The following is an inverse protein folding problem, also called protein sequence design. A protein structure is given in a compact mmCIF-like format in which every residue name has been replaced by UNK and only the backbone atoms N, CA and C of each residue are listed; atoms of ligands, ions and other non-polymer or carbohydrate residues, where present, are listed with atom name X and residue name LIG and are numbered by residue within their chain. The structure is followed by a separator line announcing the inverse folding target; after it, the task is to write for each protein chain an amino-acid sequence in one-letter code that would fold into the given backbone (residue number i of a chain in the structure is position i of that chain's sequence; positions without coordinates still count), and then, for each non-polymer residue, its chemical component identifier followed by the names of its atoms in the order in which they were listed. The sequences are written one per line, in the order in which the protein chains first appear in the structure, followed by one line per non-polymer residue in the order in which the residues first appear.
data_IF_088696871516
#
_entry.id   IF_088696871516
#
_cell.length_a   1.000
_cell.length_b   1.000
_cell.length_c   1.000
_cell.angle_alpha   90.00
_cell.angle_beta   90.00
_cell.angle_gamma   90.00
#
_symmetry.space_group_name_H-M   'P 1'
#
loop_
_entity.id
_entity.type
_entity.pdbx_description
1 polymer ?
#
# COMPACT_ATOMS: atom_id res chain seq x y z
N UNK A 1 24.12 -11.27 -3.03
CA UNK A 1 22.90 -10.44 -2.30
C UNK A 1 23.29 -9.01 -2.22
N UNK A 2 22.05 -8.30 -2.75
CA UNK A 2 22.34 -6.40 -2.53
C UNK A 2 21.78 -6.63 -1.31
N UNK A 3 22.57 -5.31 -1.21
CA UNK A 3 21.97 -5.04 0.40
C UNK A 3 20.39 -4.12 0.04
N UNK A 4 19.56 -4.66 0.80
CA UNK A 4 17.77 -3.66 0.84
C UNK A 4 18.47 -2.41 1.86
N UNK A 5 18.24 -1.41 1.38
CA UNK A 5 18.23 -0.33 1.56
C UNK A 5 17.11 0.42 2.15
N UNK A 6 15.71 -0.63 2.28
CA UNK A 6 14.19 -0.78 3.03
C UNK A 6 13.97 -1.92 3.51
N UNK A 7 12.95 -1.77 4.78
CA UNK A 7 12.17 -2.55 5.35
C UNK A 7 10.91 -2.79 4.60
N UNK A 8 10.02 -3.17 4.79
CA UNK A 8 8.66 -3.50 4.77
C UNK A 8 7.87 -4.32 5.63
N UNK A 9 7.05 -3.28 6.08
CA UNK A 9 6.08 -3.71 7.34
C UNK A 9 4.91 -3.70 6.56
N UNK A 10 4.29 -4.59 6.46
CA UNK A 10 2.46 -4.55 6.18
C UNK A 10 1.61 -4.16 7.54
N UNK A 11 0.67 -2.84 7.22
CA UNK A 11 0.45 -2.58 8.50
C UNK A 11 -1.35 -3.38 7.95
N UNK A 12 -1.77 -3.24 6.76
CA UNK A 12 -3.17 -3.86 6.62
C UNK A 12 -3.07 -4.44 5.45
N UNK A 13 -4.54 -5.78 5.50
CA UNK A 13 -4.23 -6.57 4.17
C UNK A 13 -5.82 -6.49 3.95
N UNK A 14 -6.47 -6.05 3.50
CA UNK A 14 -7.79 -6.57 3.06
C UNK A 14 -7.97 -7.44 1.74
N UNK A 15 -8.88 -7.55 0.92
CA UNK A 15 -9.21 -8.54 -0.64
C UNK A 15 -8.77 -7.33 -1.59
N UNK A 16 -8.92 -6.36 -1.58
CA UNK A 16 -7.98 -5.08 -2.63
C UNK A 16 -7.27 -4.29 -1.86
N UNK A 17 -6.89 -4.05 -0.95
CA UNK A 17 -6.06 -2.98 -0.35
C UNK A 17 -4.80 -4.25 0.44
N UNK A 18 -3.83 -3.57 0.47
CA UNK A 18 -2.34 -3.94 0.94
C UNK A 18 -1.64 -2.61 1.60
N UNK A 19 -2.07 -2.63 3.11
CA UNK A 19 -0.77 -1.13 2.89
C UNK A 19 0.55 -1.57 3.80
N UNK A 20 1.68 -0.86 3.42
CA UNK A 20 2.69 -1.24 3.92
C UNK A 20 3.39 0.42 4.69
N UNK A 21 4.37 -0.08 5.41
CA UNK A 21 5.07 0.74 5.65
C UNK A 21 6.65 0.60 5.10
N UNK A 22 7.42 1.41 4.69
CA UNK A 22 8.73 1.28 4.22
C UNK A 22 9.54 2.22 5.06
N UNK A 23 10.29 2.03 5.31
CA UNK A 23 11.20 1.79 6.37
C UNK A 23 12.67 2.33 5.77
N UNK A 24 13.42 3.42 5.67
CA UNK A 24 14.77 3.96 4.90
C UNK A 24 15.87 3.63 5.63
N UNK A 25 16.60 2.79 5.34
CA UNK A 25 17.99 2.48 6.25
C UNK A 25 18.73 3.73 6.80
N UNK A 26 18.55 5.14 5.85
CA UNK A 26 19.56 6.23 6.06
C UNK A 26 18.56 6.94 7.19
N UNK A 27 17.83 7.35 7.22
CA UNK A 27 17.29 8.47 8.37
C UNK A 27 15.74 7.73 8.82
N UNK A 28 15.71 8.11 10.14
CA UNK A 28 14.32 7.50 11.19
C UNK A 28 13.30 8.01 10.53
N UNK A 29 12.98 8.11 8.81
CA UNK A 29 12.28 8.78 7.93
C UNK A 29 11.20 7.19 7.42
N UNK A 30 9.95 7.38 7.40
CA UNK A 30 9.18 5.99 6.70
C UNK A 30 8.59 6.67 5.78
N UNK A 31 8.49 6.06 4.71
CA UNK A 31 7.13 6.80 3.75
C UNK A 31 6.59 4.78 3.37
N UNK A 32 5.12 4.99 2.18
CA UNK A 32 3.94 4.07 3.04
C UNK A 32 3.63 3.49 1.34
N UNK A 33 4.06 2.54 1.26
CA UNK A 33 2.80 2.03 0.38
C UNK A 33 1.60 1.72 0.24
N UNK A 34 0.51 1.92 -0.46
CA UNK A 34 -0.53 1.66 -1.07
C UNK A 34 -0.89 0.74 -1.72
N UNK A 35 -1.03 -0.93 -2.17
CA UNK A 35 -1.43 -1.18 -3.55
C UNK A 35 -2.71 -1.62 -3.38
N UNK A 36 -3.97 -0.68 -3.74
CA UNK A 36 -4.95 -0.79 -3.98
C UNK A 36 -5.20 -1.79 -6.21
N UNK A 37 -6.01 -3.30 -5.64
CA UNK A 37 -6.44 -3.45 -6.77
C UNK A 37 -7.94 -3.54 -6.92
N UNK A 38 -7.96 -2.68 -8.19
CA UNK A 38 -9.49 -2.15 -8.55
C UNK A 38 -10.20 -3.39 -8.53
N UNK A 39 -9.43 -4.64 -9.21
CA UNK A 39 -10.32 -5.72 -9.88
C UNK A 39 -11.10 -5.63 -11.29
N UNK A 40 -11.41 -6.45 -11.42
CA UNK A 40 -12.34 -6.51 -12.95
C UNK A 40 -13.49 -6.42 -12.71
N UNK A 41 -14.23 -4.94 -12.57
CA UNK A 41 -16.06 -5.06 -12.15
C UNK A 41 -16.53 -5.90 -13.57
N UNK A 42 -17.77 -6.55 -12.55
CA UNK A 42 -18.39 -7.59 -13.90
C UNK A 42 -18.75 -6.66 -14.81
N UNK A 43 -18.82 -5.49 -14.92
CA UNK A 43 -18.73 -4.75 -16.32
C UNK A 43 -17.73 -4.60 -17.08
N UNK A 44 -16.11 -4.62 -16.59
CA UNK A 44 -14.68 -4.26 -17.34
C UNK A 44 -14.76 -5.86 -17.80
N UNK A 45 -15.01 -6.59 -17.15
CA UNK A 45 -15.10 -8.34 -17.71
C UNK A 45 -15.93 -8.38 -19.12
N UNK A 46 -16.99 -7.62 -19.64
CA UNK A 46 -17.52 -7.68 -20.65
C UNK A 46 -17.12 -6.88 -21.71
N UNK A 47 -16.30 -5.91 -21.60
CA UNK A 47 -15.80 -5.03 -22.59
C UNK A 47 -14.33 -5.17 -22.67
N UNK A 48 -13.66 -6.04 -21.70
CA UNK A 48 -11.68 -5.72 -22.09
C UNK A 48 -11.95 -7.81 -22.32
N UNK A 49 -10.96 -7.89 -23.49
CA UNK A 49 -10.28 -9.50 -24.12
C UNK A 49 -9.82 -9.98 -22.59
N UNK A 50 -10.21 -10.95 -22.07
CA UNK A 50 -9.31 -11.46 -20.93
C UNK A 50 -7.99 -11.63 -21.10
N UNK A 51 -7.69 -11.44 -22.17
CA UNK A 51 -6.35 -11.29 -22.34
C UNK A 51 -5.37 -9.64 -21.66
N UNK A 52 -6.19 -8.60 -21.40
CA UNK A 52 -6.08 -7.54 -21.05
C UNK A 52 -5.19 -7.18 -19.33
N UNK A 53 -5.91 -8.63 -18.56
CA UNK A 53 -5.56 -8.28 -17.57
C UNK A 53 -6.04 -7.67 -15.93
N UNK A 54 -5.28 -7.72 -14.59
CA UNK A 54 -5.86 -7.30 -14.07
C UNK A 54 -5.23 -6.00 -13.67
N UNK A 55 -5.80 -4.97 -13.56
CA UNK A 55 -4.96 -3.64 -13.13
C UNK A 55 -4.74 -3.14 -11.48
N UNK A 56 -3.91 -3.52 -11.52
CA UNK A 56 -3.02 -2.63 -9.92
C UNK A 56 -2.87 -1.59 -10.03
N UNK A 57 -3.09 -0.48 -9.03
CA UNK A 57 -2.34 0.72 -8.39
C UNK A 57 -1.90 0.69 -7.35
N UNK A 58 -0.49 1.09 -7.37
CA UNK A 58 0.28 1.43 -6.69
C UNK A 58 0.64 2.59 -6.23
N UNK A 59 0.46 3.10 -4.62
CA UNK A 59 1.17 4.39 -5.05
C UNK A 59 2.20 4.90 -3.78
N UNK A 60 2.91 4.94 -4.01
CA UNK A 60 4.07 5.54 -2.71
C UNK A 60 3.60 6.75 -2.15
N UNK A 61 3.85 6.67 -0.72
CA UNK A 61 3.37 8.05 0.12
C UNK A 61 4.49 8.33 0.86
N UNK A 62 4.64 9.67 0.18
CA UNK A 62 5.85 9.91 1.18
C UNK A 62 6.19 11.70 1.37
N UNK A 63 6.60 11.96 2.56
CA UNK A 63 6.69 13.58 2.95
C UNK A 63 7.60 14.56 2.79
N UNK A 64 8.45 13.50 1.97
CA UNK A 64 10.42 13.77 1.45
C UNK A 64 10.68 13.12 0.58
N UNK A 65 11.58 13.84 -0.43
CA UNK A 65 12.15 13.38 -1.73
C UNK A 65 12.51 11.78 -1.55
N UNK A 66 12.14 10.76 -1.46
CA UNK A 66 12.48 9.52 -1.78
C UNK A 66 14.12 9.12 -2.67
N UNK A 67 15.17 8.70 -2.41
CA UNK A 67 16.45 8.65 -2.76
C UNK A 67 15.92 7.60 -3.78
N UNK A 68 16.81 7.26 -4.82
CA UNK A 68 16.83 6.52 -5.80
C UNK A 68 17.10 5.20 -5.40
N UNK A 69 18.11 4.42 -4.63
CA UNK A 69 17.87 3.29 -3.84
C UNK A 69 16.96 2.63 -3.17
N UNK A 70 16.50 3.20 -2.37
CA UNK A 70 15.09 3.12 -1.35
C UNK A 70 13.77 2.91 -2.78
N UNK A 71 13.90 3.74 -3.76
CA UNK A 71 12.61 3.84 -4.96
C UNK A 71 12.94 2.73 -5.70
N UNK A 72 14.03 2.05 -5.47
CA UNK A 72 14.81 0.91 -6.46
C UNK A 72 14.32 -0.40 -5.73
N UNK A 73 14.19 -0.21 -4.72
CA UNK A 73 14.18 -1.64 -3.33
C UNK A 73 12.13 -1.31 -3.75
N UNK A 74 11.54 -0.53 -3.61
CA UNK A 74 9.89 -0.69 -3.72
C UNK A 74 10.06 -1.05 -5.04
N UNK A 75 10.14 -0.88 -6.37
CA UNK A 75 9.45 -1.40 -7.65
C UNK A 75 10.10 -3.13 -7.42
N UNK A 76 11.27 -3.11 -7.03
CA UNK A 76 11.50 -4.07 -7.00
C UNK A 76 10.86 -5.20 -5.97
N UNK A 77 9.89 -5.14 -4.69
CA UNK A 77 9.07 -5.48 -3.71
C UNK A 77 8.00 -5.58 -5.06
N UNK A 78 7.25 -4.46 -5.47
CA UNK A 78 6.47 -4.76 -5.68
C UNK A 78 6.12 -5.59 -7.51
N UNK A 79 7.52 -5.43 -8.05
CA UNK A 79 7.91 -6.85 -8.94
C UNK A 79 7.73 -7.95 -8.46
N UNK A 80 8.51 -8.84 -7.25
CA UNK A 80 8.34 -9.81 -6.62
C UNK A 80 6.73 -10.01 -6.10
N UNK A 81 6.29 -9.12 -5.58
CA UNK A 81 4.80 -9.22 -4.77
C UNK A 81 3.68 -9.19 -6.10
N UNK A 82 3.77 -8.96 -7.12
CA UNK A 82 2.81 -8.44 -7.70
C UNK A 82 3.01 -9.72 -9.03
N UNK A 83 4.39 -9.91 -9.78
CA UNK A 83 5.01 -11.41 -10.48
C UNK A 83 3.95 -12.37 -10.27
N UNK A 84 4.09 -12.37 -9.37
CA UNK A 84 3.69 -14.12 -9.06
C UNK A 84 1.63 -14.07 -8.72
N UNK A 85 0.97 -12.66 -9.22
CA UNK A 85 -0.22 -13.06 -10.14
C UNK A 85 0.18 -12.98 -11.32
N UNK A 86 -0.99 -13.84 -11.83
CA UNK A 86 -1.68 -14.48 -13.23
C UNK A 86 -2.29 -13.37 -14.17
N UNK A 87 -1.48 -12.85 -15.00
CA UNK A 87 -2.10 -11.60 -15.98
C UNK A 87 -2.21 -10.44 -15.25
N UNK A 88 -1.30 -9.89 -14.46
CA UNK A 88 -1.35 -8.48 -14.08
C UNK A 88 -0.67 -7.42 -14.42
N UNK A 89 -1.12 -6.26 -14.35
CA UNK A 89 -0.24 -4.91 -14.82
C UNK A 89 0.02 -4.18 -13.28
N UNK A 90 0.71 -3.59 -13.21
CA UNK A 90 0.56 -2.41 -12.21
C UNK A 90 1.45 -0.93 -12.83
N UNK A 91 0.68 -0.10 -12.12
CA UNK A 91 1.41 1.55 -11.94
C UNK A 91 1.79 2.23 -10.66
N UNK A 92 2.67 2.61 -10.59
CA UNK A 92 3.23 3.02 -9.39
C UNK A 92 3.06 4.60 -9.65
N UNK A 93 2.84 5.30 -8.73
CA UNK A 93 2.69 6.70 -8.63
C UNK A 93 2.96 6.82 -7.36
N UNK A 94 3.48 7.92 -7.24
CA UNK A 94 3.97 9.00 -6.29
C UNK A 94 3.16 9.92 -5.72
N UNK A 95 2.88 9.84 -4.19
CA UNK A 95 1.82 10.83 -3.60
C UNK A 95 2.76 11.86 -2.71
N UNK A 96 3.23 13.20 -2.81
CA UNK A 96 3.70 13.62 -2.13
C UNK A 96 3.20 14.00 -0.65
N UNK A 97 3.01 13.81 0.53
CA UNK A 97 1.65 14.40 1.43
C UNK A 97 2.42 15.90 2.21
N UNK A 98 2.49 16.58 3.02
CA UNK A 98 3.05 17.48 3.53
C UNK A 98 3.71 17.18 4.76
N UNK A 99 3.10 16.19 5.94
CA UNK A 99 3.35 15.68 6.92
C UNK A 99 3.41 13.97 7.01
N UNK A 100 4.48 13.99 7.69
CA UNK A 100 4.68 12.68 8.22
C UNK A 100 3.16 11.59 8.85
N UNK A 101 3.07 10.21 8.37
CA UNK A 101 1.91 9.80 9.15
C UNK A 101 2.71 9.57 10.28
N UNK A 102 1.82 9.43 11.40
CA UNK A 102 2.68 9.06 13.28
C UNK A 102 2.11 8.00 13.75
N UNK A 103 1.63 7.40 14.20
CA UNK A 103 0.68 6.17 14.47
C UNK A 103 1.63 5.54 15.79
N UNK A 104 1.05 5.15 17.18
CA UNK A 104 1.39 4.26 17.86
C UNK A 104 1.05 2.89 18.04
N UNK A 105 1.84 2.17 17.12
CA UNK A 105 1.24 0.43 16.87
C UNK A 105 2.08 -0.27 17.99
N UNK A 106 0.96 -1.49 18.73
CA UNK A 106 -0.66 -1.77 18.21
C UNK A 106 -1.51 -0.82 18.72
N UNK A 107 -1.79 0.58 19.45
CA UNK A 107 -2.65 1.02 20.11
C UNK A 107 -3.18 1.74 18.93
N UNK A 108 -2.44 2.38 17.74
CA UNK A 108 -3.44 3.53 17.26
C UNK A 108 -4.16 2.57 15.41
N UNK A 109 -4.18 1.44 16.05
CA UNK A 109 -4.56 0.49 14.53
C UNK A 109 -5.49 1.48 13.84
N UNK A 110 -6.29 1.69 14.52
CA UNK A 110 -7.50 2.93 14.11
C UNK A 110 -6.97 3.88 13.28
N UNK A 111 -5.96 4.49 13.44
CA UNK A 111 -5.48 5.62 12.59
C UNK A 111 -4.74 5.41 11.72
N UNK A 112 -4.95 3.97 11.28
CA UNK A 112 -4.32 3.34 9.87
C UNK A 112 -4.92 3.42 9.19
N UNK A 113 -6.40 3.03 9.62
CA UNK A 113 -7.60 2.81 8.57
C UNK A 113 -8.27 4.14 8.28
N UNK A 114 -8.23 5.23 9.53
CA UNK A 114 -8.69 6.52 8.60
C UNK A 114 -7.53 7.05 7.52
N UNK A 115 -6.23 7.22 8.38
CA UNK A 115 -5.01 7.42 7.30
C UNK A 115 -5.77 6.58 6.14
N UNK A 116 -5.49 5.67 5.64
CA UNK A 116 -5.94 4.95 4.43
C UNK A 116 -6.93 5.52 3.63
N UNK A 117 -8.22 5.68 4.79
CA UNK A 117 -9.60 6.35 4.46
C UNK A 117 -9.31 7.55 3.79
N UNK A 118 -8.53 8.46 4.14
CA UNK A 118 -7.84 10.33 4.03
C UNK A 118 -7.15 9.72 2.13
N UNK A 119 -6.31 9.26 2.22
CA UNK A 119 -5.38 8.50 0.99
C UNK A 119 -6.19 8.31 -0.17
N UNK A 120 -7.59 7.37 0.03
CA UNK A 120 -8.42 6.86 -0.94
C UNK A 120 -9.15 8.27 -1.44
N UNK A 121 -9.19 8.92 -0.45
CA UNK A 121 -10.06 10.56 -0.63
C UNK A 121 -9.83 11.59 -1.86
N UNK A 122 -8.06 11.63 -1.15
CA UNK A 122 -7.30 12.36 -1.67
C UNK A 122 -7.20 12.34 -3.46
N UNK A 123 -6.70 10.59 -3.62
CA UNK A 123 -7.24 10.08 -4.91
C UNK A 123 -8.06 9.95 -5.78
N UNK A 124 -9.44 10.11 -4.89
CA UNK A 124 -10.70 9.86 -5.83
C UNK A 124 -11.06 8.56 -6.14
N UNK A 125 -10.42 7.48 -5.21
CA UNK A 125 -10.89 6.06 -5.22
C UNK A 125 -12.04 5.79 -4.54
N UNK A 126 -13.43 5.71 -4.92
CA UNK A 126 -14.76 5.34 -4.70
C UNK A 126 -14.60 4.18 -3.82
N UNK A 127 -14.09 3.63 -2.59
CA UNK A 127 -14.51 2.66 -2.05
C UNK A 127 -14.06 2.93 -0.25
N UNK A 128 -14.98 2.74 0.41
CA UNK A 128 -14.58 3.00 1.63
C UNK A 128 -14.08 2.23 2.28
N UNK A 129 -13.31 2.20 3.41
CA UNK A 129 -13.35 1.30 4.62
C UNK A 129 -13.84 0.69 5.10
N UNK A 130 -13.87 -1.07 5.60
CA UNK A 130 -14.85 -1.45 6.43
C UNK A 130 -14.34 -0.82 7.89
N UNK A 131 -15.66 -0.93 8.76
CA UNK A 131 -15.58 -0.58 9.78
C UNK A 131 -14.90 -2.08 10.55
N UNK A 132 -13.44 -1.28 11.30
CA UNK A 132 -12.66 -1.87 12.40
C UNK A 132 -13.35 -1.44 13.30
N UNK A 133 -13.44 -2.19 14.55
CA UNK A 133 -13.22 -2.28 15.89
C UNK A 133 -12.09 -2.38 16.72
N UNK A 134 -11.65 -1.85 17.46
CA UNK A 134 -10.80 -1.93 18.69
C UNK A 134 -10.77 -3.38 19.07
N UNK A 135 -12.15 -3.95 19.35
CA UNK A 135 -12.09 -5.36 19.80
C UNK A 135 -11.03 -6.61 18.30
N UNK A 136 -11.38 -5.81 16.99
CA UNK A 136 -10.91 -6.72 15.93
C UNK A 136 -9.67 -6.89 15.95
N UNK A 137 -8.27 -6.07 16.76
CA UNK A 137 -6.96 -5.60 16.66
C UNK A 137 -6.75 -6.55 18.09
N UNK A 138 -7.24 -7.59 19.06
CA UNK A 138 -6.71 -7.63 20.36
C UNK A 138 -6.58 -8.77 20.34
N UNK A 139 -6.51 -9.66 19.09
CA UNK A 139 -6.03 -10.78 18.91
C UNK A 139 -4.83 -10.87 18.31
N UNK A 140 -4.01 -9.39 17.83
CA UNK A 140 -2.80 -9.06 17.11
C UNK A 140 -1.93 -8.87 18.03
N UNK A 141 -2.29 -8.62 19.25
CA UNK A 141 -1.11 -8.57 20.46
C UNK A 141 -1.36 -10.08 20.65
N UNK A 142 -0.45 -10.50 20.66
CA UNK A 142 -0.42 -12.08 21.28
C UNK A 142 0.78 -11.68 22.33
N UNK A 143 0.22 -11.78 23.51
CA UNK A 143 1.31 -11.84 24.68
C UNK A 143 2.38 -13.15 24.10
#
# INVERSE_FOLDING_TARGET
MALLHTSFKRLLRLRDIEFYQVEVSDGERCCYLLIYDKGLSDFDKGLRDFDEGNLINAYLITHFELPESPYQDVLHFLNELLGMKHNCTYFLDTLYVEKEFDFDFPFDMLAIRDYVNEILALLRIDKEMPDFKETAFNYLSQD
#
